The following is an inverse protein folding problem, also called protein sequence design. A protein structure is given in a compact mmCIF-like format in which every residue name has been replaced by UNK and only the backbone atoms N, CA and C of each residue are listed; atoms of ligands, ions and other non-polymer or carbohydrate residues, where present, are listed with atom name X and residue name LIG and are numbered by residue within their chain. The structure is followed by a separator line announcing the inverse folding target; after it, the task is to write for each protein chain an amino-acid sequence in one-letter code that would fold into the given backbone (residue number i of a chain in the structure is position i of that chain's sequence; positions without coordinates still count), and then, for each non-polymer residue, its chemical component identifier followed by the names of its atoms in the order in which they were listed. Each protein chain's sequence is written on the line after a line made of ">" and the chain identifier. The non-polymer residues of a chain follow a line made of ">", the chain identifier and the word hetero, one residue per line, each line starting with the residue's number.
data_IF_368187060368
#
_entry.id   IF_368187060368
#
_cell.length_a   1.000
_cell.length_b   1.000
_cell.length_c   1.000
_cell.angle_alpha   90.00
_cell.angle_beta   90.00
_cell.angle_gamma   90.00
#
_symmetry.space_group_name_H-M   'P 1'
#
loop_
_entity.id
_entity.type
_entity.pdbx_description
1 polymer ?
#
# COMPACT_ATOMS: atom_id res chain seq x y z
N UNK A 1 19.24 5.49 -17.80
CA UNK A 1 18.26 4.94 -17.15
C UNK A 1 17.59 6.64 -16.53
N UNK A 2 16.38 7.15 -16.92
CA UNK A 2 16.03 8.45 -16.64
C UNK A 2 16.24 9.10 -15.31
N UNK A 3 16.81 10.32 -15.28
CA UNK A 3 16.85 11.40 -14.31
C UNK A 3 15.83 11.18 -13.24
N UNK A 4 14.96 10.86 -13.40
CA UNK A 4 13.22 10.49 -12.75
C UNK A 4 13.26 9.40 -11.73
N UNK A 5 14.02 8.41 -12.85
CA UNK A 5 13.57 7.05 -12.46
C UNK A 5 14.78 6.72 -11.39
N UNK A 6 16.22 7.35 -11.69
CA UNK A 6 17.09 7.11 -10.31
C UNK A 6 17.29 8.17 -9.46
N UNK A 7 16.26 9.51 -9.61
CA UNK A 7 15.42 9.98 -8.35
C UNK A 7 14.61 9.71 -7.37
N UNK A 8 14.14 8.65 -7.83
CA UNK A 8 13.16 7.83 -7.51
C UNK A 8 13.45 6.47 -6.68
N UNK A 9 14.44 5.91 -7.55
CA UNK A 9 14.96 5.15 -6.56
C UNK A 9 15.50 4.99 -4.93
N UNK A 10 16.79 6.13 -5.28
CA UNK A 10 17.22 6.97 -4.12
C UNK A 10 16.59 7.61 -3.16
N UNK A 11 15.39 7.76 -3.36
CA UNK A 11 14.29 7.98 -2.19
C UNK A 11 13.97 6.94 -1.52
N UNK A 12 13.12 5.66 -2.33
CA UNK A 12 12.69 4.30 -1.75
C UNK A 12 14.14 4.04 -1.00
N UNK A 13 15.47 4.10 -1.02
CA UNK A 13 16.31 3.74 -0.32
C UNK A 13 16.54 4.22 1.13
N UNK A 14 16.29 5.56 0.76
CA UNK A 14 15.92 6.41 2.57
C UNK A 14 14.68 5.68 2.82
N UNK A 15 13.43 4.91 2.50
CA UNK A 15 12.54 4.88 3.44
C UNK A 15 12.75 3.41 4.08
N UNK A 16 12.63 3.83 5.26
CA UNK A 16 12.88 2.83 6.58
C UNK A 16 11.42 1.46 6.20
N UNK A 17 11.17 1.35 5.43
CA UNK A 17 10.24 -0.04 4.21
C UNK A 17 11.02 -1.03 4.80
N UNK A 18 12.18 -1.37 5.04
CA UNK A 18 12.73 -2.46 5.00
C UNK A 18 12.77 -2.85 6.47
N UNK A 19 12.61 -2.15 7.18
CA UNK A 19 12.69 -1.92 9.05
C UNK A 19 10.89 -2.52 9.64
N UNK A 20 10.32 -2.52 8.65
CA UNK A 20 8.95 -3.31 8.70
C UNK A 20 8.44 -4.89 9.13
N UNK A 21 8.37 -5.17 9.92
CA UNK A 21 8.52 -6.64 10.35
C UNK A 21 7.71 -7.39 9.60
N UNK A 22 7.89 -8.50 9.07
CA UNK A 22 6.81 -9.78 8.42
C UNK A 22 5.30 -9.59 9.42
N UNK A 23 5.83 -9.99 10.72
CA UNK A 23 4.50 -10.14 11.56
C UNK A 23 3.45 -8.76 11.64
N UNK A 24 4.05 -7.32 11.43
CA UNK A 24 3.58 -6.54 10.84
C UNK A 24 2.40 -6.44 9.92
N UNK A 25 2.82 -7.17 8.60
CA UNK A 25 2.37 -7.22 7.78
C UNK A 25 1.00 -8.52 7.96
N UNK A 26 1.42 -9.51 8.38
CA UNK A 26 0.91 -10.79 8.24
C UNK A 26 -0.17 -9.94 9.35
N UNK A 27 -0.21 -9.27 10.25
CA UNK A 27 -1.45 -8.79 11.20
C UNK A 27 -2.17 -7.66 10.52
N UNK A 28 -1.66 -7.33 9.30
CA UNK A 28 -2.55 -6.17 8.78
C UNK A 28 -3.41 -7.36 7.70
N UNK A 29 -2.52 -8.17 6.99
CA UNK A 29 -3.59 -9.12 5.94
C UNK A 29 -4.78 -10.18 6.98
N UNK A 30 -4.57 -10.73 8.28
CA UNK A 30 -5.06 -10.97 8.98
C UNK A 30 -6.29 -10.20 9.61
N UNK A 31 -6.03 -8.86 9.40
CA UNK A 31 -7.24 -7.60 9.91
C UNK A 31 -8.03 -7.57 8.74
N UNK A 32 -6.98 -7.93 7.22
CA UNK A 32 -8.04 -7.82 6.29
C UNK A 32 -7.94 -6.42 5.23
N UNK A 33 -6.51 -5.87 5.99
CA UNK A 33 -6.71 -4.15 4.89
C UNK A 33 -5.94 -4.92 3.47
N UNK A 34 -4.93 -5.85 3.09
CA UNK A 34 -4.93 -5.70 1.57
C UNK A 34 -5.02 -7.25 1.60
N UNK A 35 -6.31 -7.42 0.93
CA UNK A 35 -6.14 -8.97 0.36
C UNK A 35 -6.41 -9.46 -0.51
N UNK A 36 -6.18 -10.50 -1.21
CA UNK A 36 -6.75 -10.78 -2.66
C UNK A 36 -8.72 -11.41 -2.66
N UNK A 37 -9.02 -10.77 -3.53
CA UNK A 37 -10.03 -10.55 -3.39
C UNK A 37 -10.86 -11.23 -4.90
N UNK A 38 -10.28 -12.07 -5.65
CA UNK A 38 -10.47 -13.03 -6.64
C UNK A 38 -9.85 -12.54 -8.12
N UNK A 39 -10.31 -12.17 -8.82
CA UNK A 39 -9.99 -12.00 -10.70
C UNK A 39 -11.23 -11.15 -10.87
N UNK A 40 -10.78 -10.45 -12.03
CA UNK A 40 -11.93 -9.17 -12.54
C UNK A 40 -11.94 -9.72 -13.51
N UNK A 41 -12.57 -9.37 -14.65
CA UNK A 41 -13.94 -9.50 -15.83
C UNK A 41 -12.91 -9.76 -17.20
N UNK A 42 -11.59 -9.50 -16.83
CA UNK A 42 -10.20 -9.51 -17.66
C UNK A 42 -9.20 -10.67 -17.19
N UNK A 43 -9.39 -11.30 -15.99
CA UNK A 43 -9.18 -12.13 -15.39
C UNK A 43 -7.42 -12.05 -14.15
N UNK A 44 -7.36 -10.81 -14.67
CA UNK A 44 -6.29 -10.03 -13.61
C UNK A 44 -6.73 -10.43 -11.94
N UNK A 45 -5.44 -11.05 -11.13
CA UNK A 45 -5.80 -10.98 -9.90
C UNK A 45 -6.39 -9.57 -9.82
N UNK A 46 -7.15 -9.80 -8.32
CA UNK A 46 -7.49 -8.25 -7.87
C UNK A 46 -6.90 -8.25 -6.50
N UNK A 47 -6.73 -7.15 -5.69
CA UNK A 47 -6.32 -7.01 -4.57
C UNK A 47 -7.04 -5.76 -3.68
N UNK A 48 -7.88 -5.86 -2.77
CA UNK A 48 -8.39 -5.03 -2.10
C UNK A 48 -7.62 -4.56 -1.26
N UNK A 49 -7.84 -2.74 -1.27
CA UNK A 49 -7.05 -2.21 -0.02
C UNK A 49 -7.89 -1.23 0.49
N UNK A 50 -8.30 -1.94 1.72
CA UNK A 50 -9.67 -0.72 2.54
C UNK A 50 -8.59 -0.02 3.35
N UNK A 51 -9.20 1.43 3.45
CA UNK A 51 -8.49 2.52 3.48
C UNK A 51 -8.97 2.68 5.04
N UNK A 52 -10.14 2.20 5.16
CA UNK A 52 -10.68 2.50 7.33
C UNK A 52 -9.19 2.02 7.74
N UNK A 53 -8.10 1.16 7.96
CA UNK A 53 -7.66 0.34 8.51
C UNK A 53 -6.28 1.64 8.38
N UNK A 54 -6.13 2.04 7.13
CA UNK A 54 -4.72 2.90 7.41
C UNK A 54 -5.03 4.34 8.47
N UNK A 55 -4.39 4.04 9.29
CA UNK A 55 -4.14 5.66 10.43
C UNK A 55 -3.05 5.22 10.88
N UNK A 56 -2.45 6.57 11.71
CA UNK A 56 -0.85 6.70 12.05
C UNK A 56 -1.24 5.50 13.29
N UNK A 57 -1.87 5.26 13.86
CA UNK A 57 -1.79 4.79 15.30
C UNK A 57 -1.78 3.29 14.96
N UNK A 58 -2.86 2.54 13.92
CA UNK A 58 -3.05 1.46 13.56
C UNK A 58 -2.07 0.40 12.31
N UNK A 59 -1.85 1.37 11.32
CA UNK A 59 -1.51 0.95 10.21
C UNK A 59 -0.77 2.15 9.65
N UNK A 60 0.50 2.38 9.61
CA UNK A 60 0.92 3.94 9.28
C UNK A 60 1.65 3.64 7.95
N UNK A 61 1.66 5.20 6.85
CA UNK A 61 1.27 4.81 5.89
C UNK A 61 2.73 3.18 5.07
N UNK A 62 3.81 3.32 5.39
CA UNK A 62 5.00 2.95 5.40
C UNK A 62 4.17 1.36 5.53
N UNK A 63 3.91 1.10 6.26
CA UNK A 63 3.45 -0.32 6.57
C UNK A 63 2.64 -1.05 5.60
N UNK A 64 1.50 -0.04 5.58
CA UNK A 64 0.59 0.20 4.79
C UNK A 64 1.11 -0.22 2.95
N UNK A 65 1.76 0.22 2.85
CA UNK A 65 2.46 0.10 1.39
C UNK A 65 3.07 -1.17 1.54
N UNK A 66 3.98 -1.53 2.33
CA UNK A 66 4.26 -3.08 2.35
C UNK A 66 3.91 -4.04 2.34
N UNK A 67 2.88 -4.02 2.96
CA UNK A 67 1.44 -4.59 3.28
C UNK A 67 0.68 -4.97 1.66
N UNK A 68 0.61 -3.88 0.98
CA UNK A 68 0.08 -4.06 -0.07
C UNK A 68 0.97 -4.94 -1.82
N UNK A 69 2.62 -3.86 -1.22
CA UNK A 69 3.08 -4.59 -2.10
C UNK A 69 3.64 -6.28 -2.25
N UNK A 70 3.88 -6.85 -0.60
CA UNK A 70 3.29 -8.65 -0.24
C UNK A 70 2.73 -9.26 -0.93
N UNK A 71 1.00 -8.23 -0.76
CA UNK A 71 0.23 -8.99 -1.49
C UNK A 71 -0.10 -9.21 -2.61
N UNK A 72 0.48 -8.41 -3.54
CA UNK A 72 0.76 -8.12 -5.60
C UNK A 72 1.81 -9.08 -5.43
N UNK A 73 2.86 -9.44 -4.79
CA UNK A 73 4.15 -10.08 -5.30
C UNK A 73 3.17 -11.64 -5.05
N UNK A 74 2.65 -12.20 -4.07
CA UNK A 74 1.55 -13.38 -4.09
C UNK A 74 0.76 -12.98 -5.10
N UNK A 75 -0.12 -12.05 -5.63
CA UNK A 75 -0.69 -11.94 -6.49
C UNK A 75 -0.68 -12.68 -7.97
N UNK A 76 0.87 -11.97 -8.01
CA UNK A 76 1.51 -11.91 -9.21
C UNK A 76 2.81 -13.27 -9.71
N UNK A 77 2.87 -14.21 -8.50
CA UNK A 77 3.28 -15.32 -8.44
C UNK A 77 3.94 -16.26 -9.98
N UNK A 78 2.61 -16.24 -10.61
CA UNK A 78 2.57 -17.03 -11.43
C UNK A 78 2.94 -16.17 -13.20
N UNK A 79 3.48 -16.47 -13.95
CA UNK A 79 3.63 -15.94 -15.35
C UNK A 79 2.48 -15.41 -15.97
N UNK A 80 1.28 -16.43 -16.00
CA UNK A 80 0.42 -15.91 -16.53
C UNK A 80 0.10 -14.98 -15.86
N UNK A 81 -0.40 -14.34 -14.28
CA UNK A 81 -0.67 -13.00 -14.15
C UNK A 81 -0.01 -12.29 -13.83
N UNK A 82 1.49 -12.27 -13.88
CA UNK A 82 2.50 -11.02 -14.61
C UNK A 82 2.10 -10.45 -15.43
N UNK A 83 1.45 -11.12 -16.70
CA UNK A 83 1.54 -10.86 -18.37
C UNK A 83 -0.33 -10.16 -18.44
N UNK A 84 -0.97 -10.48 -17.74
CA UNK A 84 -2.25 -9.78 -17.39
C UNK A 84 -2.00 -8.86 -16.37
N UNK A 85 -0.80 -8.28 -15.33
CA UNK A 85 -1.00 -7.37 -14.81
C UNK A 85 -2.07 -7.58 -13.52
N UNK A 86 -2.41 -6.65 -12.17
CA UNK A 86 -2.90 -6.53 -11.06
C UNK A 86 -4.26 -5.97 -11.00
N UNK A 87 -5.52 -5.61 -10.38
CA UNK A 87 -6.21 -4.84 -10.70
C UNK A 87 -5.95 -4.14 -8.72
N UNK A 88 -6.43 -3.24 -8.71
CA UNK A 88 -5.95 -2.67 -7.23
C UNK A 88 -7.75 -1.99 -6.91
N UNK A 89 -8.28 -2.68 -6.16
CA UNK A 89 -9.62 -1.85 -5.53
C UNK A 89 -9.09 -0.91 -4.28
N UNK A 90 -9.17 -0.05 -4.11
CA UNK A 90 -9.36 0.95 -3.15
C UNK A 90 -10.70 1.41 -2.35
N UNK A 91 -10.78 0.75 -1.17
CA UNK A 91 -12.46 0.72 -0.48
C UNK A 91 -11.84 2.14 0.71
N UNK A 92 -12.52 2.86 -0.02
CA UNK A 92 -12.14 4.54 0.83
C UNK A 92 -13.41 4.89 2.08
N UNK A 93 -14.32 3.36 1.84
CA UNK A 93 -15.33 3.57 2.98
C UNK A 93 -15.03 3.36 4.53
N UNK A 94 -15.29 4.36 5.39
CA UNK A 94 -14.77 4.51 6.74
C UNK A 94 -13.49 5.50 6.98
N UNK A 95 -13.24 6.13 5.70
CA UNK A 95 -12.05 7.13 6.32
C UNK A 95 -12.71 8.08 6.82
N UNK A 96 -12.16 8.90 7.81
CA UNK A 96 -12.18 10.81 8.28
C UNK A 96 -10.64 11.06 8.97
N UNK A 97 -10.65 11.77 9.79
CA UNK A 97 -9.78 12.45 10.44
C UNK A 97 -8.73 11.26 11.11
N UNK A 98 -9.08 10.35 11.58
CA UNK A 98 -7.93 9.51 12.44
C UNK A 98 -7.40 8.82 11.33
N UNK A 99 -7.46 8.83 10.14
CA UNK A 99 -6.53 9.25 8.96
C UNK A 99 -5.66 9.92 8.30
N UNK A 100 -5.50 11.15 9.18
CA UNK A 100 -4.79 12.10 8.34
C UNK A 100 -3.58 12.05 9.74
N UNK A 101 -2.11 12.33 9.13
CA UNK A 101 -1.58 12.60 9.87
C UNK A 101 -1.30 14.39 9.97
N UNK A 102 -1.56 15.12 10.63
CA UNK A 102 -1.80 16.27 10.48
C UNK A 102 0.04 16.89 11.12
N UNK A 103 0.76 17.25 10.46
CA UNK A 103 1.87 17.99 11.25
C UNK A 103 1.63 19.60 11.35
N UNK A 104 1.67 19.72 12.34
CA UNK A 104 0.88 21.35 12.67
C UNK A 104 2.06 22.02 12.06
N UNK A 105 3.25 21.81 11.25
CA UNK A 105 3.79 22.94 10.73
C UNK A 105 3.95 22.73 9.26
N UNK A 106 2.71 21.94 8.74
CA UNK A 106 2.15 22.00 7.32
C UNK A 106 1.01 23.06 6.93
N UNK A 107 0.61 23.20 8.40
CA UNK A 107 -0.69 24.03 8.08
C UNK A 107 -0.17 25.34 7.90
N UNK A 108 1.03 25.60 8.27
CA UNK A 108 1.79 26.87 8.33
C UNK A 108 1.84 27.07 6.57
N UNK A 109 2.20 26.48 5.62
CA UNK A 109 2.59 26.14 4.30
C UNK A 109 1.56 25.86 3.28
N UNK A 110 0.49 26.18 3.61
CA UNK A 110 -0.59 25.88 2.98
C UNK A 110 -0.73 24.95 2.04
N UNK A 111 -1.86 24.23 2.43
CA UNK A 111 -1.89 22.70 1.83
C UNK A 111 -1.89 22.06 0.07
N UNK A 112 -1.04 21.77 0.09
CA UNK A 112 -1.45 21.37 -1.77
C UNK A 112 -0.73 19.86 -1.55
#
# INVERSE_FOLDING_TARGET
>A
MDKYARRHEDLLKKLPIREITESEIQRNFSAGFSVKAGRDLDGRPMGWVRMRFMSPATIPILCGVKSTWMALDAALADPASVRLGACLVYDFAGIGMKNITLNVGDIKKGAL
#
